data_IF_578967804337
#
_entry.id   IF_578967804337
#
_cell.length_a   1.000
_cell.length_b   1.000
_cell.length_c   1.000
_cell.angle_alpha   90.00
_cell.angle_beta   90.00
_cell.angle_gamma   90.00
#
_symmetry.space_group_name_H-M   'P 1'
#
loop_
_entity.id
_entity.type
_entity.pdbx_description
1 polymer ?
#
# COMPACT_ATOMS: atom_id res chain seq x y z
N UNK A 1 -20.87 15.03 2.12
CA UNK A 1 -21.02 13.42 0.74
C UNK A 1 -22.34 12.72 1.50
N UNK A 2 -23.17 12.40 0.69
CA UNK A 2 -24.50 11.48 1.50
C UNK A 2 -23.66 9.81 1.56
N UNK A 3 -23.94 9.68 2.53
CA UNK A 3 -23.27 7.94 3.20
C UNK A 3 -24.33 7.35 2.38
N UNK A 4 -23.94 6.36 1.09
CA UNK A 4 -24.62 5.35 0.76
C UNK A 4 -24.59 4.35 2.13
N UNK A 5 -25.61 3.81 2.61
CA UNK A 5 -26.04 2.63 2.92
C UNK A 5 -25.25 1.54 2.22
N UNK A 6 -24.87 0.51 2.66
CA UNK A 6 -24.24 -0.48 1.95
C UNK A 6 -22.95 -0.24 1.32
N UNK A 7 -22.02 0.72 1.72
CA UNK A 7 -21.16 0.72 1.00
C UNK A 7 -19.54 0.10 2.07
N UNK A 8 -18.98 -0.99 1.33
CA UNK A 8 -17.79 -2.04 1.99
C UNK A 8 -17.01 -0.55 2.96
N UNK A 9 -16.67 -0.69 3.88
CA UNK A 9 -15.67 0.29 4.62
C UNK A 9 -14.45 -0.31 4.12
N UNK A 10 -13.62 0.64 3.27
CA UNK A 10 -12.20 0.47 2.89
C UNK A 10 -11.04 0.67 4.63
N UNK A 11 -10.12 0.33 4.30
CA UNK A 11 -9.17 0.49 5.38
C UNK A 11 -7.79 0.53 5.40
N UNK A 12 -7.08 2.19 5.07
CA UNK A 12 -5.86 2.14 4.50
C UNK A 12 -4.82 2.34 5.64
N UNK A 13 -3.79 1.44 5.38
CA UNK A 13 -2.53 2.02 6.50
C UNK A 13 -1.57 2.80 5.67
N UNK A 14 -1.62 3.71 6.19
CA UNK A 14 -0.64 4.31 5.83
C UNK A 14 0.65 4.21 7.06
N UNK A 15 1.99 4.34 6.46
CA UNK A 15 3.54 3.67 7.63
C UNK A 15 4.44 4.40 6.90
N UNK A 16 5.57 4.79 7.71
CA UNK A 16 6.88 4.98 6.96
C UNK A 16 7.87 3.24 7.80
N UNK A 17 7.40 2.30 7.63
CA UNK A 17 7.95 0.95 8.16
C UNK A 17 9.10 0.66 7.16
N UNK A 18 9.42 0.35 7.70
CA UNK A 18 11.16 -0.16 6.88
C UNK A 18 11.55 -1.41 7.04
N UNK A 19 11.15 -2.05 8.13
CA UNK A 19 11.53 -3.41 7.81
C UNK A 19 10.69 -4.40 7.09
N UNK A 20 11.50 -4.48 6.06
CA UNK A 20 10.77 -5.50 4.68
C UNK A 20 9.95 -6.59 5.01
N UNK A 21 9.92 -7.33 6.17
CA UNK A 21 9.11 -8.79 7.02
C UNK A 21 7.90 -7.77 7.30
N UNK A 22 7.70 -6.76 8.03
CA UNK A 22 7.00 -6.17 8.36
C UNK A 22 5.77 -5.48 7.46
N UNK A 23 6.85 -4.93 6.43
CA UNK A 23 6.03 -4.28 5.53
C UNK A 23 4.83 -5.33 4.80
N UNK A 24 6.09 -6.51 4.36
CA UNK A 24 5.58 -7.60 3.78
C UNK A 24 4.59 -8.48 4.34
N UNK A 25 4.02 -8.90 5.90
CA UNK A 25 3.19 -9.00 6.61
C UNK A 25 2.18 -7.88 6.37
N UNK A 26 2.23 -6.46 6.63
CA UNK A 26 1.18 -5.43 5.94
C UNK A 26 0.36 -5.95 4.49
N UNK A 27 1.15 -6.05 3.45
CA UNK A 27 0.70 -5.98 2.16
C UNK A 27 -0.57 -7.57 2.10
N UNK A 28 0.53 -8.07 3.30
CA UNK A 28 -0.54 -9.98 2.86
C UNK A 28 -1.71 -10.50 3.49
N UNK A 29 -1.13 -9.13 4.67
CA UNK A 29 -2.43 -9.59 6.06
C UNK A 29 -3.71 -9.64 5.38
N UNK A 30 -5.04 -10.76 6.01
CA UNK A 30 -6.03 -11.13 5.34
C UNK A 30 -6.72 -10.96 6.40
N UNK A 31 -8.19 -10.78 6.39
CA UNK A 31 -9.33 -11.32 7.13
C UNK A 31 -10.42 -11.85 6.44
N UNK A 32 -10.39 -13.13 6.73
CA UNK A 32 -11.20 -14.47 6.30
C UNK A 32 -10.05 -14.39 5.08
N UNK A 33 -11.21 -14.69 3.73
CA UNK A 33 -10.42 -14.62 2.61
C UNK A 33 -10.29 -13.26 1.44
N UNK A 34 -10.18 -12.04 2.23
CA UNK A 34 -10.47 -10.77 1.29
C UNK A 34 -8.72 -9.92 2.76
N UNK A 35 -8.12 -9.65 1.37
CA UNK A 35 -6.75 -7.99 2.15
C UNK A 35 -7.68 -7.35 3.23
N UNK A 36 -6.91 -7.29 4.71
CA UNK A 36 -7.20 -6.46 5.74
C UNK A 36 -6.94 -4.96 5.37
N UNK A 37 -6.44 -4.61 4.64
CA UNK A 37 -6.07 -3.07 4.29
C UNK A 37 -6.10 -2.91 2.81
N UNK A 38 -7.40 -2.41 2.61
CA UNK A 38 -7.82 -2.19 1.25
C UNK A 38 -6.59 -1.57 0.51
N UNK A 39 -6.15 -0.55 0.84
CA UNK A 39 -4.48 -0.14 0.66
C UNK A 39 -3.42 0.67 1.38
N UNK A 40 -2.18 0.07 1.00
CA UNK A 40 -1.52 0.35 2.07
C UNK A 40 -0.17 1.00 1.22
N UNK A 41 0.18 2.53 2.04
CA UNK A 41 0.40 3.88 1.63
C UNK A 41 2.31 3.70 2.10
N UNK A 42 3.05 3.86 1.61
CA UNK A 42 4.45 3.94 2.13
C UNK A 42 4.55 4.84 1.85
N UNK A 43 4.98 6.41 3.43
CA UNK A 43 5.75 7.83 2.73
C UNK A 43 6.76 7.59 1.59
N UNK A 44 7.94 6.55 1.46
CA UNK A 44 8.48 6.79 0.62
C UNK A 44 9.10 5.29 0.27
N UNK A 45 8.08 4.52 -0.68
CA UNK A 45 8.77 2.97 -1.45
C UNK A 45 9.98 3.10 -2.51
N UNK A 46 9.83 4.15 -2.74
CA UNK A 46 12.04 4.25 -3.21
C UNK A 46 12.97 4.41 -2.28
N UNK A 47 12.43 4.37 -1.37
CA UNK A 47 13.39 4.63 -0.22
C UNK A 47 13.77 2.85 0.24
N UNK A 48 12.74 1.93 0.46
CA UNK A 48 12.53 0.85 0.61
C UNK A 48 13.38 -0.32 -0.38
N UNK A 49 12.83 0.19 -1.86
CA UNK A 49 13.68 -0.49 -2.70
C UNK A 49 14.64 -0.14 -3.01
N UNK A 50 15.37 1.18 -2.65
CA UNK A 50 16.92 1.19 -2.29
C UNK A 50 17.47 0.90 -1.58
N UNK A 51 16.88 0.62 0.15
CA UNK A 51 17.69 -0.51 0.58
C UNK A 51 17.24 -1.67 0.48
N UNK A 52 16.25 -2.31 -0.02
CA UNK A 52 15.87 -4.16 -0.58
C UNK A 52 16.22 -4.33 -1.85
N UNK A 53 15.96 -3.42 -2.31
CA UNK A 53 15.58 -4.04 -4.34
C UNK A 53 17.24 -4.88 -4.77
N UNK A 54 17.97 -4.65 -4.31
CA UNK A 54 19.37 -5.75 -4.22
C UNK A 54 18.15 -7.55 -4.43
N UNK A 55 17.98 -7.73 -5.47
CA UNK A 55 17.11 -9.03 -5.37
C UNK A 55 17.67 -10.37 -4.92
N UNK A 56 18.45 -10.44 -3.69
CA UNK A 56 19.19 -11.38 -2.79
C UNK A 56 18.32 -11.83 -2.44
N UNK A 57 17.77 -10.99 -1.78
CA UNK A 57 16.49 -12.00 -0.89
C UNK A 57 15.09 -12.31 -1.09
N UNK A 58 14.28 -13.11 -1.09
CA UNK A 58 12.70 -13.44 -1.02
C UNK A 58 12.12 -11.89 -0.51
N UNK A 59 12.50 -11.65 0.44
CA UNK A 59 11.87 -10.49 1.25
C UNK A 59 11.68 -9.13 -0.15
N UNK A 60 13.15 -8.79 -0.56
CA UNK A 60 13.43 -8.13 -1.25
C UNK A 60 11.87 -7.90 -2.33
N UNK A 61 12.38 -8.88 -3.40
CA UNK A 61 11.95 -9.38 -4.53
C UNK A 61 10.10 -9.56 -4.32
N UNK A 62 9.48 -9.65 -3.32
CA UNK A 62 8.20 -9.56 -2.52
C UNK A 62 7.73 -7.85 -2.37
N UNK A 63 8.69 -6.65 -1.75
CA UNK A 63 8.67 -5.83 -1.77
C UNK A 63 8.46 -5.00 -3.28
N UNK A 64 8.87 -5.37 -4.25
CA UNK A 64 9.11 -4.59 -5.40
C UNK A 64 8.25 -5.47 -6.40
N UNK A 65 7.91 -6.56 -6.20
CA UNK A 65 6.03 -7.19 -6.86
C UNK A 65 5.03 -6.49 -6.11
N UNK A 66 5.16 -5.96 -5.03
CA UNK A 66 4.04 -4.99 -4.17
C UNK A 66 4.02 -3.59 -4.53
N UNK A 67 5.60 -2.91 -4.85
CA UNK A 67 5.04 -1.80 -5.78
C UNK A 67 4.51 -1.99 -6.71
N UNK A 68 4.90 -2.91 -8.16
CA UNK A 68 4.92 -2.81 -9.04
C UNK A 68 3.05 -3.53 -9.54
N UNK A 69 2.42 -4.16 -8.39
CA UNK A 69 1.04 -4.20 -8.39
C UNK A 69 0.08 -3.61 -7.62
N UNK A 70 1.26 -2.05 -7.27
CA UNK A 70 0.02 -1.44 -6.81
C UNK A 70 -0.47 -1.84 -5.35
N UNK A 71 -0.08 -2.87 -5.14
CA UNK A 71 -0.76 -3.26 -3.49
C UNK A 71 0.06 -2.38 -2.64
N UNK A 72 1.32 -1.81 -3.14
CA UNK A 72 2.52 -1.05 -2.25
C UNK A 72 2.31 0.38 -2.89
N UNK A 73 1.61 1.42 -2.30
CA UNK A 73 1.74 2.49 -2.94
C UNK A 73 2.56 4.06 -2.41
N UNK A 74 2.57 5.03 -2.87
CA UNK A 74 3.24 6.13 -2.23
C UNK A 74 2.54 7.03 -1.90
N UNK A 75 2.68 8.00 -0.71
CA UNK A 75 2.11 8.57 -0.02
C UNK A 75 1.28 9.92 -0.98
N UNK A 76 2.10 10.23 -1.82
CA UNK A 76 1.73 11.22 -2.89
C UNK A 76 0.32 10.58 -4.29
N UNK A 77 1.01 9.24 -4.89
CA UNK A 77 -0.01 8.43 -5.26
C UNK A 77 -1.24 8.19 -4.55
N UNK A 78 -1.18 8.11 -3.62
CA UNK A 78 -2.55 7.94 -2.93
C UNK A 78 -3.26 9.14 -2.88
N UNK A 79 -2.36 10.31 -2.07
CA UNK A 79 -3.01 11.78 -2.16
C UNK A 79 -4.01 12.24 -3.31
N UNK A 80 -3.17 12.04 -4.70
CA UNK A 80 -3.63 11.93 -6.05
C UNK A 80 -5.08 11.40 -6.02
N UNK A 81 -5.63 10.17 -5.68
CA UNK A 81 -6.42 9.80 -5.51
C UNK A 81 -7.81 10.15 -4.90
N UNK A 82 -7.53 10.80 -4.04
CA UNK A 82 -8.65 11.86 -2.62
C UNK A 82 -8.59 12.85 -3.19
N UNK A 83 -7.60 13.81 -4.25
CA UNK A 83 -8.14 14.68 -4.41
C UNK A 83 -9.70 14.72 -5.67
N UNK A 84 -10.43 15.34 -5.82
CA UNK A 84 -11.79 15.23 -6.23
C UNK A 84 -11.45 15.80 -8.11
N UNK A 85 -12.15 14.99 -8.68
CA UNK A 85 -12.17 15.37 -10.01
C UNK A 85 -12.35 17.19 -10.14
N UNK A 86 -11.43 18.06 -10.12
CA UNK A 86 -11.37 19.54 -10.62
C UNK A 86 -12.83 19.65 -11.71
N UNK A 87 -13.94 19.51 -10.78
CA UNK A 87 -15.35 19.40 -12.27
C UNK A 87 -14.93 21.19 -12.71
N UNK A 88 -13.72 21.17 -13.99
CA UNK A 88 -14.38 22.17 -14.89
C UNK A 88 -15.21 22.06 -15.91
#
# INVERSE_FOLDING_TARGET
>A
MPTRIGANFGYTLITNEFDAARLRAACERRRQNAPLFSQIVHVNPSAVLATYGQPESAAARAMFNHVQSGRLMSLEAWLKQLQPHATG
#
